data_IF_826277728943
#
_entry.id   IF_826277728943
#
_cell.length_a   1.000
_cell.length_b   1.000
_cell.length_c   1.000
_cell.angle_alpha   90.00
_cell.angle_beta   90.00
_cell.angle_gamma   90.00
#
_symmetry.space_group_name_H-M   'P 1'
#
loop_
_entity.id
_entity.type
_entity.pdbx_description
1 polymer ?
#
# COMPACT_ATOMS: atom_id res chain seq x y z
N UNK A 1 4.80 -15.22 -18.92
CA UNK A 1 4.28 -14.59 -18.03
C UNK A 1 4.95 -14.65 -16.67
N UNK A 2 5.45 -13.52 -16.14
CA UNK A 2 6.40 -13.94 -14.95
C UNK A 2 4.91 -14.09 -13.89
N UNK A 3 5.29 -14.70 -12.88
CA UNK A 3 4.48 -15.76 -11.62
C UNK A 3 5.27 -14.96 -10.84
N UNK A 4 5.00 -13.95 -9.99
CA UNK A 4 5.50 -13.46 -9.18
C UNK A 4 5.56 -14.49 -7.95
N UNK A 5 6.82 -14.73 -7.61
CA UNK A 5 6.79 -15.60 -6.19
C UNK A 5 7.03 -17.25 -6.73
N UNK A 6 7.11 -17.13 -8.09
CA UNK A 6 6.42 -18.71 -8.64
C UNK A 6 5.28 -18.82 -8.14
N UNK A 7 4.38 -18.45 -8.17
CA UNK A 7 3.04 -18.78 -8.43
C UNK A 7 2.60 -18.90 -6.68
N UNK A 8 3.38 -18.64 -5.56
CA UNK A 8 3.36 -18.74 -4.49
C UNK A 8 2.61 -18.04 -3.39
N UNK A 9 1.98 -18.15 -2.31
CA UNK A 9 1.24 -17.33 -1.68
C UNK A 9 2.72 -16.17 -0.83
N UNK A 10 2.65 -15.03 -1.03
CA UNK A 10 3.18 -13.86 -0.66
C UNK A 10 2.81 -12.72 0.11
N UNK A 11 3.22 -11.92 0.60
CA UNK A 11 3.11 -10.77 1.00
C UNK A 11 4.24 -9.15 0.99
N UNK A 12 3.82 -8.36 0.45
CA UNK A 12 4.37 -7.13 -0.28
C UNK A 12 4.45 -6.10 1.09
N UNK A 13 5.39 -5.43 1.80
CA UNK A 13 5.27 -4.72 2.68
C UNK A 13 6.14 -3.90 2.29
N UNK A 14 5.79 -2.65 2.78
CA UNK A 14 6.64 -1.45 2.50
C UNK A 14 5.90 0.04 2.55
N UNK A 15 6.93 1.38 2.56
CA UNK A 15 6.32 2.40 1.78
C UNK A 15 6.37 2.28 0.85
N UNK A 16 5.49 2.75 -0.14
CA UNK A 16 5.30 3.41 -1.34
C UNK A 16 4.85 4.26 -1.88
N UNK A 17 5.25 5.39 -1.50
CA UNK A 17 4.79 6.73 -1.21
C UNK A 17 3.94 7.03 -2.53
N UNK A 18 2.76 6.22 -2.31
CA UNK A 18 1.59 6.61 -3.64
C UNK A 18 0.13 5.96 -2.49
N UNK A 19 -0.88 7.22 -2.97
CA UNK A 19 -1.97 7.05 -2.47
C UNK A 19 -3.08 5.74 -2.85
N UNK A 20 -3.81 5.78 -2.18
CA UNK A 20 -5.17 4.74 -2.91
C UNK A 20 -5.76 5.28 -4.24
N UNK A 21 -5.59 6.64 -4.62
CA UNK A 21 -6.08 6.97 -5.76
C UNK A 21 -5.25 6.89 -6.86
N UNK A 22 -3.92 7.06 -6.57
CA UNK A 22 -2.50 6.86 -7.28
C UNK A 22 -2.98 5.52 -8.49
N UNK A 23 -2.36 5.82 -9.73
CA UNK A 23 -1.91 5.24 -10.50
C UNK A 23 -1.45 3.35 -10.19
N UNK A 24 -0.40 3.87 -9.52
CA UNK A 24 -0.08 2.34 -9.02
C UNK A 24 -0.63 2.08 -8.02
N UNK A 25 -1.27 2.52 -7.31
CA UNK A 25 -2.03 1.80 -5.80
C UNK A 25 -3.14 0.73 -7.49
N UNK A 26 -3.40 1.29 -8.08
CA UNK A 26 -4.84 0.81 -8.96
C UNK A 26 -3.84 -0.26 -10.17
N UNK A 27 -2.66 0.05 -10.30
CA UNK A 27 -2.02 -0.68 -11.19
C UNK A 27 -2.08 -2.05 -10.30
N UNK A 28 -1.94 -2.01 -9.46
CA UNK A 28 -1.32 -3.51 -8.17
C UNK A 28 -2.71 -3.81 -7.84
N UNK A 29 -3.96 -3.53 -7.44
CA UNK A 29 -4.79 -3.45 -7.24
C UNK A 29 -6.14 -4.42 -7.84
N UNK A 30 -6.19 -3.28 -9.23
CA UNK A 30 -7.40 -3.58 -9.94
C UNK A 30 -7.26 -4.61 -10.87
N UNK A 31 -7.97 -5.82 -11.21
CA UNK A 31 -7.67 -6.57 -12.37
C UNK A 31 -8.06 -6.13 -14.03
N UNK A 32 -7.38 -5.70 -14.88
CA UNK A 32 -6.54 -5.41 -15.76
C UNK A 32 -6.66 -4.03 -16.02
N UNK A 33 -6.14 -3.25 -15.01
CA UNK A 33 -5.87 -1.94 -14.89
C UNK A 33 -4.69 -1.47 -16.16
N UNK A 34 -5.31 -0.43 -16.91
CA UNK A 34 -4.81 -0.12 -18.18
C UNK A 34 -4.36 1.29 -17.67
N UNK A 35 -3.59 2.44 -17.62
CA UNK A 35 -3.29 3.60 -17.85
C UNK A 35 -2.09 3.81 -18.40
N UNK A 36 -2.45 4.87 -19.57
CA UNK A 36 -1.18 5.65 -20.19
C UNK A 36 -0.18 6.21 -19.30
N UNK A 37 -0.47 6.64 -18.15
CA UNK A 37 0.49 6.94 -17.58
C UNK A 37 1.46 6.32 -16.79
N UNK A 38 1.27 4.97 -16.89
CA UNK A 38 2.22 4.34 -16.08
C UNK A 38 3.59 4.38 -17.18
N UNK A 39 4.62 3.95 -16.03
CA UNK A 39 5.98 4.21 -16.53
C UNK A 39 6.08 2.95 -18.11
N UNK A 40 6.57 3.87 -19.28
CA UNK A 40 7.29 2.82 -19.62
C UNK A 40 8.29 2.46 -20.11
N UNK A 41 9.29 1.67 -19.97
CA UNK A 41 11.06 1.91 -20.70
C UNK A 41 11.71 0.68 -21.31
N UNK A 42 11.50 1.69 -22.83
CA UNK A 42 12.58 0.50 -23.96
C UNK A 42 13.90 0.33 -23.54
N UNK A 43 14.43 0.88 -22.57
CA UNK A 43 16.00 0.80 -22.11
C UNK A 43 15.87 -0.62 -21.36
N UNK A 44 14.97 -1.09 -20.36
CA UNK A 44 14.83 -2.24 -19.69
C UNK A 44 13.83 -2.97 -19.92
N UNK A 45 13.78 -2.85 -21.51
CA UNK A 45 12.91 -4.08 -21.96
C UNK A 45 11.22 -3.86 -20.82
N UNK A 46 11.24 -3.16 -19.77
CA UNK A 46 10.09 -2.82 -18.96
C UNK A 46 8.53 -2.63 -19.88
N UNK A 47 8.20 -3.36 -20.37
CA UNK A 47 6.89 -3.34 -20.69
C UNK A 47 5.81 -3.56 -19.26
N UNK A 48 5.35 -2.92 -18.74
CA UNK A 48 4.19 -3.06 -17.68
C UNK A 48 3.46 -4.03 -18.54
N UNK A 49 3.29 -5.15 -18.16
CA UNK A 49 2.77 -6.37 -18.37
C UNK A 49 1.65 -6.26 -17.64
N UNK A 50 0.73 -6.07 -18.51
CA UNK A 50 -0.91 -6.27 -18.45
C UNK A 50 -1.03 -6.98 -17.77
N UNK A 51 -0.44 -7.54 -16.48
CA UNK A 51 -0.87 -9.00 -15.85
C UNK A 51 -2.23 -9.05 -14.94
N UNK A 52 -3.63 -9.83 -16.00
CA UNK A 52 -4.76 -9.14 -15.70
C UNK A 52 -5.41 -9.98 -14.83
N UNK A 53 -4.66 -10.99 -14.59
CA UNK A 53 -5.72 -12.35 -14.09
C UNK A 53 -5.25 -12.04 -11.80
N UNK A 54 -3.52 -11.52 -11.76
CA UNK A 54 -3.19 -11.45 -10.27
C UNK A 54 -3.17 -10.21 -10.09
N UNK A 55 -3.90 -9.35 -9.25
CA UNK A 55 -4.00 -8.40 -8.24
C UNK A 55 -3.52 -8.48 -6.80
N UNK A 56 -3.02 -7.55 -6.02
CA UNK A 56 -2.34 -7.94 -4.74
C UNK A 56 -3.76 -7.38 -3.73
N UNK A 57 -4.12 -7.67 -3.06
CA UNK A 57 -5.04 -7.19 -1.88
C UNK A 57 -4.14 -6.51 -0.83
N UNK A 58 -4.32 -5.41 -0.56
CA UNK A 58 -4.42 -4.70 1.13
C UNK A 58 -5.07 -5.14 1.99
N UNK A 59 -4.02 -5.97 2.84
CA UNK A 59 -4.94 -6.55 4.09
C UNK A 59 -5.86 -5.42 4.64
N UNK A 60 -5.88 -4.01 5.01
CA UNK A 60 -5.99 -3.24 5.65
C UNK A 60 -7.60 -3.09 4.78
N UNK A 61 -7.89 -2.87 3.72
CA UNK A 61 -9.09 -2.70 3.10
C UNK A 61 -9.88 -4.21 2.56
N UNK A 62 -8.85 -5.15 2.89
CA UNK A 62 -9.79 -6.90 2.94
C UNK A 62 -10.02 -6.93 4.17
N UNK A 63 -9.68 -6.86 5.29
CA UNK A 63 -10.09 -6.64 6.98
C UNK A 63 -11.44 -5.70 7.12
N UNK A 64 -11.25 -4.45 6.70
CA UNK A 64 -12.24 -2.71 6.87
C UNK A 64 -12.75 -2.60 6.13
N UNK A 65 -12.84 -3.05 4.54
CA UNK A 65 -13.32 -2.77 3.49
C UNK A 65 -12.53 -1.36 3.04
N UNK A 66 -11.65 -0.40 3.88
CA UNK A 66 -10.83 1.08 3.26
C UNK A 66 -9.51 1.03 3.41
N UNK A 67 -9.18 1.53 2.79
CA UNK A 67 -7.76 1.68 3.88
C UNK A 67 -7.72 2.81 4.68
N UNK A 68 -6.77 2.62 5.87
CA UNK A 68 -6.89 3.62 6.75
C UNK A 68 -6.82 5.18 6.33
N UNK A 69 -7.38 6.21 6.85
CA UNK A 69 -6.84 7.40 6.54
C UNK A 69 -5.51 7.82 6.59
N UNK A 70 -4.59 7.99 7.09
CA UNK A 70 -3.42 8.04 6.85
C UNK A 70 -2.38 6.97 7.47
N UNK A 71 -0.85 7.02 6.81
CA UNK A 71 -0.06 6.09 7.69
C UNK A 71 1.44 7.13 7.75
N UNK A 72 1.10 8.10 6.76
CA UNK A 72 1.94 9.13 7.25
C UNK A 72 1.69 10.47 7.36
N UNK A 73 2.67 11.49 8.19
CA UNK A 73 1.47 12.36 8.94
C UNK A 73 2.97 13.74 9.09
N UNK A 74 3.06 14.02 7.93
CA UNK A 74 4.49 15.45 8.51
C UNK A 74 3.78 16.81 7.85
N UNK A 75 4.90 17.69 9.05
CA UNK A 75 4.54 19.12 8.36
C UNK A 75 6.53 19.76 8.58
N UNK A 76 6.04 19.82 7.41
CA UNK A 76 7.57 20.79 6.80
C UNK A 76 7.37 21.99 7.02
N UNK A 77 8.01 23.34 7.28
CA UNK A 77 7.55 24.58 7.82
C UNK A 77 7.53 25.20 6.08
N UNK A 78 7.75 24.78 5.01
CA UNK A 78 8.46 25.34 3.58
C UNK A 78 7.56 24.72 2.38
N UNK A 79 6.11 23.42 2.86
CA UNK A 79 5.57 22.63 2.45
C UNK A 79 4.12 22.41 3.10
N UNK A 80 3.21 22.18 1.91
CA UNK A 80 1.58 21.97 2.77
C UNK A 80 1.95 20.74 3.68
N UNK A 81 0.84 20.48 4.75
CA UNK A 81 0.76 19.46 5.03
C UNK A 81 0.90 18.03 4.42
N UNK A 82 1.08 17.09 5.07
CA UNK A 82 1.54 15.53 4.02
C UNK A 82 0.77 14.90 5.11
N UNK A 83 -0.59 14.41 4.60
CA UNK A 83 -1.41 13.56 5.60
C UNK A 83 -1.81 12.51 4.79
N UNK A 84 -1.53 11.06 4.54
CA UNK A 84 -1.53 10.12 3.30
C UNK A 84 -1.67 8.61 3.67
N UNK A 85 -2.21 7.63 3.20
CA UNK A 85 -1.76 6.32 3.37
C UNK A 85 -0.88 6.28 2.13
N UNK A 86 0.16 5.67 2.68
CA UNK A 86 1.62 5.49 1.69
C UNK A 86 2.21 4.22 2.00
N UNK A 87 1.83 3.54 3.29
CA UNK A 87 2.52 2.36 3.91
C UNK A 87 1.25 1.11 3.67
N UNK A 88 1.85 -0.32 2.74
CA UNK A 88 0.69 -1.41 2.58
C UNK A 88 1.18 -2.20 3.29
N UNK A 89 0.16 -3.63 3.32
CA UNK A 89 0.52 -4.38 3.26
C UNK A 89 -0.52 -5.44 2.67
N UNK A 90 0.56 -5.60 1.08
CA UNK A 90 0.02 -6.27 0.09
C UNK A 90 0.31 -7.72 0.50
N UNK A 91 -1.09 -8.53 -0.15
CA UNK A 91 -0.77 -9.95 0.09
C UNK A 91 -1.37 -10.40 -1.21
N UNK A 92 -0.80 -11.92 -1.91
CA UNK A 92 -1.47 -12.72 -3.01
C UNK A 92 -1.83 -14.22 -2.37
N UNK A 93 -2.43 -15.20 -3.05
CA UNK A 93 -2.30 -16.40 -2.85
C UNK A 93 -4.21 -16.39 -1.90
N UNK A 94 -3.78 -17.73 -1.41
CA UNK A 94 -5.03 -18.19 0.11
C UNK A 94 -4.73 -17.53 1.21
N UNK A 95 -4.76 -16.63 1.72
CA UNK A 95 -4.09 -16.09 2.90
C UNK A 95 -5.56 -15.57 3.01
N UNK A 96 -5.65 -15.13 4.94
CA UNK A 96 -6.40 -15.44 5.38
C UNK A 96 -6.28 -13.81 6.39
N UNK A 97 -6.64 -12.46 6.05
CA UNK A 97 -6.55 -11.46 7.04
C UNK A 97 -7.42 -11.42 8.51
N UNK A 98 -6.94 -11.94 9.25
CA UNK A 98 -7.64 -12.02 11.20
C UNK A 98 -8.09 -11.19 11.50
N UNK A 99 -6.71 -9.84 11.36
CA UNK A 99 -6.92 -9.15 12.49
C UNK A 99 -5.79 -7.94 11.60
N UNK A 100 -6.12 -6.58 11.69
CA UNK A 100 -4.89 -5.57 11.83
C UNK A 100 -4.92 -4.75 12.54
N UNK A 101 -3.94 -3.81 12.94
CA UNK A 101 -3.51 -2.91 13.96
C UNK A 101 -4.93 -1.99 13.64
N UNK A 102 -5.34 -1.34 14.63
CA UNK A 102 -6.53 -0.06 14.23
C UNK A 102 -5.27 0.93 14.70
N UNK A 103 -5.77 1.62 13.77
CA UNK A 103 -5.18 3.02 13.71
C UNK A 103 -5.97 4.03 13.41
N UNK A 104 -5.84 5.56 14.15
CA UNK A 104 -6.55 6.58 14.53
C UNK A 104 -7.06 7.33 13.20
N UNK A 105 -8.23 7.41 13.14
CA UNK A 105 -8.99 8.19 12.18
C UNK A 105 -8.55 9.37 11.68
N UNK A 106 -7.78 10.26 12.31
CA UNK A 106 -6.66 11.28 12.55
C UNK A 106 -5.89 11.55 13.56
N UNK A 107 -4.81 12.50 12.78
CA UNK A 107 -3.61 12.70 13.62
C UNK A 107 -4.11 13.89 14.65
N UNK A 108 -3.15 12.96 16.21
CA UNK A 108 -3.38 14.14 17.09
C UNK A 108 -3.09 14.98 17.99
N UNK A 109 -1.48 15.54 16.73
CA UNK A 109 -0.82 16.60 16.94
C UNK A 109 -0.75 17.49 15.54
N UNK A 110 -0.10 18.19 15.52
CA UNK A 110 0.06 19.07 14.56
C UNK A 110 1.10 17.94 13.61
N UNK A 111 2.23 16.99 13.95
CA UNK A 111 2.72 16.51 12.80
C UNK A 111 3.57 15.45 13.70
N UNK A 112 3.94 14.28 12.87
CA UNK A 112 4.70 12.83 13.54
C UNK A 112 6.26 13.74 12.56
N UNK A 113 7.29 12.63 13.26
CA UNK A 113 7.60 12.16 14.87
C UNK A 113 7.10 13.43 15.58
N UNK A 114 6.93 13.09 17.35
CA UNK A 114 6.60 13.95 18.27
C UNK A 114 7.23 13.01 19.60
N UNK A 115 6.68 13.71 20.75
CA UNK A 115 7.48 13.04 22.08
C UNK A 115 7.14 11.76 22.14
N UNK A 116 6.37 11.30 21.88
CA UNK A 116 5.44 9.96 21.77
C UNK A 116 5.56 9.11 20.43
N UNK A 117 5.63 9.76 19.39
CA UNK A 117 6.11 8.62 18.55
C UNK A 117 7.06 9.26 17.50
N UNK A 118 8.41 8.32 17.52
CA UNK A 118 9.69 9.05 17.02
C UNK A 118 9.90 8.56 15.62
N UNK A 119 8.49 8.46 14.41
CA UNK A 119 8.72 8.49 13.02
C UNK A 119 7.25 9.35 12.71
N UNK A 120 7.50 10.02 11.67
CA UNK A 120 6.49 10.67 10.82
C UNK A 120 5.50 9.56 10.05
N UNK A 121 5.76 8.32 9.82
CA UNK A 121 5.07 7.30 9.74
C UNK A 121 4.30 6.46 10.73
N UNK A 122 3.14 6.18 10.97
CA UNK A 122 2.88 4.87 11.42
C UNK A 122 2.84 3.69 11.53
N UNK A 123 2.94 2.84 12.56
CA UNK A 123 3.37 1.49 12.45
C UNK A 123 1.99 0.43 11.73
N UNK A 124 2.03 0.17 10.97
CA UNK A 124 1.01 -0.96 10.12
C UNK A 124 1.36 -2.45 10.61
N UNK A 125 0.53 -3.12 10.59
CA UNK A 125 0.36 -4.51 11.23
C UNK A 125 -1.02 -5.36 10.88
N UNK A 126 -0.50 -6.78 10.14
CA UNK A 126 -1.55 -7.70 10.27
C UNK A 126 -1.38 -8.95 10.81
N UNK A 127 -2.69 -9.24 11.19
CA UNK A 127 -2.34 -11.02 11.74
C UNK A 127 -2.94 -12.12 10.25
N UNK A 128 -2.10 -12.85 9.99
CA UNK A 128 -2.32 -13.78 9.08
C UNK A 128 -2.44 -14.94 8.76
N UNK A 129 -3.38 -15.24 9.07
CA UNK A 129 -3.81 -17.02 8.79
C UNK A 129 -3.04 -17.52 7.24
N UNK A 130 -2.62 -18.67 7.59
CA UNK A 130 -1.75 -19.37 6.25
C UNK A 130 -2.60 -20.27 6.25
N UNK A 131 -3.13 -21.14 4.61
CA UNK A 131 -3.77 -22.33 4.54
C UNK A 131 -3.80 -23.36 5.30
#
# INVERSE_FOLDING_TARGET
MFDLAEGQNFILVGDFNFDPLDICYKALTEKNYDDYRLPESSIYEISYRRNAEQVLKSAYREKNGVEPTYTDFAHTPSCPDYCATLDYIFFNGHLTIENVLELPDYPSTESYPDETHPSDHMMIAATIRLP
#
